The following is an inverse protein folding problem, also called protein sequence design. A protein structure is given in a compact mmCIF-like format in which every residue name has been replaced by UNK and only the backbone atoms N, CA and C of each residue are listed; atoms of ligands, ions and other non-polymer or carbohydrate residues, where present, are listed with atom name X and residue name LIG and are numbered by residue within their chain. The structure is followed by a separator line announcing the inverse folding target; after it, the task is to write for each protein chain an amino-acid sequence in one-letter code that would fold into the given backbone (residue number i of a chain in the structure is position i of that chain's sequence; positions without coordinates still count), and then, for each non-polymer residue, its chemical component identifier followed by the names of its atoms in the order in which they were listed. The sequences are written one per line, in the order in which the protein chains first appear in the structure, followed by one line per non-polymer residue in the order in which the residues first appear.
data_IF_562931475285
#
_entry.id   IF_562931475285
#
_cell.length_a   1.000
_cell.length_b   1.000
_cell.length_c   1.000
_cell.angle_alpha   90.00
_cell.angle_beta   90.00
_cell.angle_gamma   90.00
#
_symmetry.space_group_name_H-M   'P 1'
#
loop_
_entity.id
_entity.type
_entity.pdbx_description
1 polymer ?
#
# COMPACT_ATOMS: atom_id res chain seq x y z
N UNK A 1 20.19 9.76 -7.81
CA UNK A 1 19.74 8.63 -8.12
C UNK A 1 18.36 8.71 -7.63
N UNK A 2 17.63 8.68 -9.21
CA UNK A 2 16.43 8.76 -9.19
C UNK A 2 15.43 7.50 -8.90
N UNK A 3 14.27 8.19 -7.80
CA UNK A 3 13.96 7.00 -6.62
C UNK A 3 12.64 6.55 -7.68
N UNK A 4 12.37 7.18 -8.87
CA UNK A 4 11.78 5.79 -9.59
C UNK A 4 12.19 5.05 -10.17
N UNK A 5 13.34 4.40 -10.47
CA UNK A 5 13.79 3.23 -10.79
C UNK A 5 13.66 2.17 -9.88
N UNK A 6 12.80 2.68 -8.85
CA UNK A 6 12.67 1.54 -7.35
C UNK A 6 11.50 1.51 -7.75
N UNK A 7 10.23 1.48 -8.07
CA UNK A 7 9.26 1.48 -8.04
C UNK A 7 8.89 -0.01 -8.38
N UNK A 8 8.28 -0.76 -7.89
CA UNK A 8 8.07 -2.44 -7.61
C UNK A 8 8.98 -3.01 -6.90
N UNK A 9 9.92 -2.67 -6.89
CA UNK A 9 11.22 -2.87 -6.40
C UNK A 9 11.80 -2.89 -4.42
N UNK A 10 11.53 -1.86 -4.47
CA UNK A 10 11.60 -1.01 -3.10
C UNK A 10 10.69 -0.92 -2.60
N UNK A 11 10.20 -0.63 -1.04
CA UNK A 11 9.58 -0.04 -0.13
C UNK A 11 10.32 1.09 0.31
N UNK A 12 9.79 2.52 0.04
CA UNK A 12 10.20 3.75 0.74
C UNK A 12 9.50 4.08 1.79
N UNK A 13 10.11 3.85 3.12
CA UNK A 13 9.84 4.43 4.22
C UNK A 13 10.68 5.96 4.25
N UNK A 14 9.70 7.22 4.97
CA UNK A 14 10.10 8.75 5.04
C UNK A 14 9.14 9.43 6.10
N UNK A 15 8.99 8.25 7.08
CA UNK A 15 8.73 8.39 8.55
C UNK A 15 10.05 9.59 9.12
N UNK A 16 9.54 10.91 9.67
CA UNK A 16 10.13 11.82 10.43
C UNK A 16 11.31 11.27 11.40
N UNK A 17 10.25 10.40 12.19
CA UNK A 17 11.20 9.62 12.86
C UNK A 17 12.13 8.84 13.20
N UNK A 18 11.81 8.13 11.90
CA UNK A 18 13.25 7.20 11.21
C UNK A 18 13.85 7.42 10.35
N UNK A 19 13.57 8.61 9.61
CA UNK A 19 14.77 9.01 8.37
C UNK A 19 14.11 8.11 6.98
N UNK A 20 14.30 8.61 5.62
CA UNK A 20 14.39 7.82 4.29
C UNK A 20 14.62 6.62 4.42
N UNK A 21 14.24 5.57 4.52
CA UNK A 21 14.80 4.04 4.52
C UNK A 21 13.95 3.18 3.27
N UNK A 22 15.17 2.02 2.96
CA UNK A 22 14.57 1.89 1.38
C UNK A 22 14.82 0.32 1.90
N UNK A 23 13.58 -0.31 2.26
CA UNK A 23 13.72 -2.17 1.91
C UNK A 23 13.38 -2.48 0.54
N UNK A 24 14.26 -3.63 0.35
CA UNK A 24 13.92 -4.56 -0.92
C UNK A 24 12.01 -5.23 -0.31
N UNK A 25 11.19 -5.31 -1.39
CA UNK A 25 9.99 -5.71 -0.96
C UNK A 25 9.65 -6.01 -2.80
N UNK A 26 9.48 -7.20 -3.16
CA UNK A 26 9.27 -7.74 -4.68
C UNK A 26 7.82 -8.31 -4.80
N UNK A 27 7.04 -7.87 -5.94
CA UNK A 27 5.60 -8.23 -6.03
C UNK A 27 5.39 -10.02 -6.13
N UNK A 28 6.76 -10.41 -6.28
CA UNK A 28 6.43 -11.85 -6.61
C UNK A 28 6.57 -12.26 -5.41
N UNK A 29 7.51 -12.07 -4.36
CA UNK A 29 7.05 -12.54 -2.84
C UNK A 29 6.32 -12.53 -2.14
N UNK A 30 5.18 -11.53 -2.22
CA UNK A 30 3.96 -10.88 -1.52
C UNK A 30 2.63 -11.74 -1.98
N UNK A 31 1.93 -12.23 -0.55
CA UNK A 31 1.20 -13.10 -1.07
C UNK A 31 -0.11 -13.18 -2.16
N UNK A 32 -0.43 -13.78 -2.59
CA UNK A 32 -1.22 -13.99 -3.74
C UNK A 32 -2.85 -13.54 -3.10
N UNK A 33 -3.18 -13.81 -1.79
CA UNK A 33 -4.41 -13.51 -1.47
C UNK A 33 -4.67 -11.83 -1.63
N UNK A 34 -5.34 -11.01 -1.72
CA UNK A 34 -5.74 -9.81 -1.87
C UNK A 34 -5.49 -9.08 -0.19
N UNK A 35 -6.20 -9.56 0.72
CA UNK A 35 -6.97 -9.26 1.83
C UNK A 35 -5.24 -9.60 2.86
N UNK A 36 -5.02 -10.93 2.41
CA UNK A 36 -3.70 -11.24 3.49
C UNK A 36 -2.19 -10.12 2.77
N UNK A 37 -1.94 -9.88 1.54
CA UNK A 37 -1.07 -8.55 1.08
C UNK A 37 -1.56 -7.83 1.72
N UNK A 38 -2.60 -7.20 1.69
CA UNK A 38 -2.95 -5.59 2.42
C UNK A 38 -2.64 -5.96 3.84
N UNK A 39 -3.06 -6.85 4.50
CA UNK A 39 -2.52 -7.47 6.25
C UNK A 39 -1.16 -7.13 6.28
N UNK A 40 -0.16 -7.92 5.55
CA UNK A 40 1.59 -7.59 4.93
C UNK A 40 2.30 -6.12 4.90
N UNK A 41 1.26 -5.45 4.28
CA UNK A 41 1.29 -4.17 3.35
C UNK A 41 1.03 -2.98 4.78
N UNK A 42 -0.31 -3.27 5.49
CA UNK A 42 -0.27 -2.56 6.31
C UNK A 42 0.39 -2.67 8.03
N UNK A 43 1.43 -4.07 7.80
CA UNK A 43 2.33 -4.23 9.25
C UNK A 43 4.07 -3.99 8.70
N UNK A 44 3.87 -3.35 7.44
CA UNK A 44 4.84 -2.73 6.99
C UNK A 44 5.26 -1.35 7.70
N UNK A 45 3.97 -0.53 7.32
CA UNK A 45 3.09 0.76 7.19
C UNK A 45 2.33 1.09 7.77
N UNK A 46 1.85 2.21 8.73
CA UNK A 46 0.37 2.21 9.22
C UNK A 46 -0.84 2.99 8.07
N UNK A 47 0.43 3.83 7.26
CA UNK A 47 -0.56 4.68 6.35
C UNK A 47 0.26 4.31 4.82
N UNK A 48 -0.85 4.29 3.80
CA UNK A 48 -0.71 4.39 2.48
C UNK A 48 -0.82 5.57 1.80
N UNK A 49 -0.61 5.70 0.87
CA UNK A 49 -0.99 6.67 -0.32
C UNK A 49 -1.26 5.51 -1.48
N UNK A 50 -2.18 6.04 -2.40
CA UNK A 50 -3.23 5.06 -3.49
C UNK A 50 -2.15 4.89 -4.21
N UNK A 51 -1.34 5.90 -4.85
CA UNK A 51 -0.24 5.74 -6.19
C UNK A 51 0.80 4.76 -5.16
N UNK A 52 1.24 4.94 -4.45
CA UNK A 52 2.25 3.95 -3.59
C UNK A 52 1.53 2.66 -3.48
N UNK A 53 0.56 1.90 -2.61
CA UNK A 53 0.08 0.68 -2.27
C UNK A 53 -0.18 0.10 -3.64
N UNK A 54 -0.84 0.78 -4.87
CA UNK A 54 -0.91 0.09 -6.03
C UNK A 54 0.05 -0.51 -6.83
N UNK A 55 0.85 -0.21 -6.20
CA UNK A 55 2.07 -0.77 -7.13
C UNK A 55 2.45 -2.17 -6.78
N UNK A 56 1.97 -2.44 -5.24
CA UNK A 56 2.22 -4.11 -4.81
C UNK A 56 1.19 -4.90 -4.90
N UNK A 57 -0.22 -4.03 -6.10
CA UNK A 57 -1.29 -4.66 -6.08
C UNK A 57 -1.54 -4.66 -7.57
N UNK A 58 -0.68 -4.30 -8.60
CA UNK A 58 -0.79 -4.63 -9.73
C UNK A 58 -1.52 -5.81 -10.29
N UNK A 59 -0.39 -6.75 -10.03
CA UNK A 59 -0.92 -7.98 -10.68
C UNK A 59 -2.32 -8.64 -9.86
N UNK A 60 -2.83 -8.01 -8.94
CA UNK A 60 -4.40 -8.70 -8.19
C UNK A 60 -5.35 -7.80 -9.06
N UNK A 61 -4.78 -6.48 -9.25
CA UNK A 61 -5.34 -5.77 -9.79
C UNK A 61 -5.15 -4.99 -11.00
N UNK A 62 -5.95 -5.40 -12.16
CA UNK A 62 -5.45 -5.52 -13.30
C UNK A 62 -5.80 -3.88 -14.07
N UNK A 63 -6.70 -3.51 -13.29
CA UNK A 63 -7.39 -2.09 -14.06
C UNK A 63 -7.72 -1.63 -12.40
N UNK A 64 -7.57 -0.04 -12.75
CA UNK A 64 -7.82 1.19 -11.76
C UNK A 64 -9.29 0.62 -10.81
N UNK A 65 -10.43 0.12 -11.36
CA UNK A 65 -11.27 -0.70 -11.64
C UNK A 65 -11.67 -1.22 -10.25
N UNK A 66 -10.68 -2.50 -10.57
CA UNK A 66 -10.54 -3.12 -9.35
C UNK A 66 -10.04 -3.17 -8.25
N UNK A 67 -8.93 -2.07 -8.69
CA UNK A 67 -8.07 -1.50 -7.09
C UNK A 67 -9.16 -0.78 -6.34
N UNK A 68 -9.87 0.31 -7.06
CA UNK A 68 -10.48 1.26 -6.35
C UNK A 68 -12.30 0.43 -5.79
N UNK A 69 -12.10 -0.77 -5.99
CA UNK A 69 -13.48 -1.97 -5.21
C UNK A 69 -12.45 -2.44 -4.30
N UNK A 70 -11.25 -3.05 -4.07
CA UNK A 70 -10.62 -3.93 -3.04
C UNK A 70 -10.18 -2.62 -2.35
N UNK A 71 -9.45 -1.63 -2.45
CA UNK A 71 -9.46 -0.74 -1.73
C UNK A 71 -10.87 -0.04 -0.83
N UNK A 72 -12.05 0.25 -1.32
CA UNK A 72 -13.53 0.65 -0.67
C UNK A 72 -13.76 -0.53 0.10
N UNK A 73 -13.59 -1.36 -0.04
CA UNK A 73 -14.15 -2.67 -0.05
C UNK A 73 -13.57 -3.27 1.40
N UNK A 74 -12.22 -3.30 1.22
CA UNK A 74 -11.50 -3.79 2.41
C UNK A 74 -10.51 -2.59 3.16
N UNK A 75 -10.36 -1.61 3.14
CA UNK A 75 -9.31 -0.60 3.75
C UNK A 75 -10.17 0.44 4.26
N UNK A 76 -9.70 1.34 5.64
CA UNK A 76 -10.32 2.19 5.54
C UNK A 76 -9.40 3.63 5.40
N UNK A 77 -9.98 4.18 5.15
CA UNK A 77 -9.22 5.69 4.86
C UNK A 77 -9.53 6.66 5.71
N UNK A 78 -8.55 7.76 5.76
CA UNK A 78 -8.47 8.95 6.54
C UNK A 78 -8.04 10.23 5.77
N UNK A 79 -8.07 11.08 5.67
CA UNK A 79 -7.72 12.28 4.95
C UNK A 79 -6.72 13.13 6.33
N UNK A 80 -5.41 13.56 5.73
CA UNK A 80 -4.41 13.64 6.64
C UNK A 80 -5.12 15.59 6.64
N UNK A 81 -4.07 16.07 7.31
CA UNK A 81 -4.32 17.54 7.36
C UNK A 81 -3.73 18.57 5.95
N UNK A 82 -3.32 18.11 5.32
CA UNK A 82 -3.30 18.48 4.04
C UNK A 82 -4.37 18.46 3.26
N UNK A 83 -5.21 18.01 3.41
CA UNK A 83 -5.98 16.90 2.19
C UNK A 83 -6.16 15.63 1.36
N UNK A 84 -4.57 15.33 1.80
CA UNK A 84 -4.91 13.56 0.80
C UNK A 84 -5.63 12.62 1.93
N UNK A 85 -5.73 11.53 0.83
CA UNK A 85 -6.49 10.74 1.21
C UNK A 85 -5.45 9.60 1.21
N UNK A 86 -5.18 9.16 2.64
CA UNK A 86 -4.61 7.79 2.75
C UNK A 86 -5.41 6.61 3.10
N UNK A 87 -4.72 5.53 2.76
CA UNK A 87 -5.21 4.19 3.82
C UNK A 87 -4.68 3.94 4.48
N UNK A 88 -5.49 3.68 5.74
CA UNK A 88 -4.94 3.45 7.27
C UNK A 88 -5.00 2.08 8.13
N UNK A 89 -5.13 0.97 7.41
CA UNK A 89 -5.52 -0.16 8.07
C UNK A 89 -6.98 -0.89 6.78
N UNK A 90 -7.16 -2.36 7.30
CA UNK A 90 -8.15 -2.76 7.02
C UNK A 90 -9.39 -2.44 7.71
N UNK A 91 -10.77 -2.79 7.28
CA UNK A 91 -11.86 -2.83 7.52
C UNK A 91 -11.87 -4.18 8.43
N UNK A 92 -12.98 -3.86 9.88
CA UNK A 92 -13.26 -5.09 10.04
C UNK A 92 -14.10 -5.57 9.18
N UNK A 93 -13.85 -6.76 8.57
CA UNK A 93 -14.68 -7.12 8.00
C UNK A 93 -15.11 -8.24 8.75
N UNK A 94 -17.09 -8.11 9.01
CA UNK A 94 -17.61 -8.66 9.76
C UNK A 94 -17.62 -10.24 9.52
N UNK A 95 -16.99 -11.14 10.09
CA UNK A 95 -17.25 -12.45 10.02
C UNK A 95 -18.70 -12.91 10.14
#
# INVERSE_FOLDING_TARGET
MEEEYLEGLAFIDDELTTGKTIRYLNIEDLPEEPIKRLELLFSLRQSWKESIIQQYLSDLCPTKRHLNELLVNCCRQKTTINGEKVLVGLKEMLL
#
